data_IF_701353080467
#
_entry.id   IF_701353080467
#
_cell.length_a   1.000
_cell.length_b   1.000
_cell.length_c   1.000
_cell.angle_alpha   90.00
_cell.angle_beta   90.00
_cell.angle_gamma   90.00
#
_symmetry.space_group_name_H-M   'P 1'
#
loop_
_entity.id
_entity.type
_entity.pdbx_description
1 polymer ?
#
# COMPACT_ATOMS: atom_id res chain seq x y z
N UNK A 1 -4.94 -24.15 6.70
CA UNK A 1 -6.59 -23.68 5.57
C UNK A 1 -5.77 -23.34 3.76
N UNK A 2 -5.33 -24.04 3.08
CA UNK A 2 -4.69 -23.93 2.20
C UNK A 2 -5.54 -22.78 0.97
N UNK A 3 -5.79 -21.70 0.55
CA UNK A 3 -5.94 -20.89 -0.14
C UNK A 3 -4.85 -20.21 -0.36
N UNK A 4 -3.55 -20.25 -0.92
CA UNK A 4 -2.79 -19.25 -1.55
C UNK A 4 -3.90 -18.22 -2.56
N UNK A 5 -4.66 -17.43 -2.52
CA UNK A 5 -5.63 -16.57 -2.97
C UNK A 5 -4.47 -15.69 -4.23
N UNK A 6 -5.16 -16.08 -5.36
CA UNK A 6 -4.16 -16.00 -6.65
C UNK A 6 -4.07 -14.42 -6.49
N UNK A 7 -4.60 -14.01 -5.63
CA UNK A 7 -4.38 -12.04 -4.86
C UNK A 7 -2.63 -11.90 -4.19
N UNK A 8 -2.35 -13.17 -3.87
CA UNK A 8 -1.21 -13.01 -2.90
C UNK A 8 0.13 -13.49 -3.19
N UNK A 9 0.09 -13.74 -5.31
CA UNK A 9 1.48 -13.64 -5.91
C UNK A 9 1.86 -12.70 -5.84
N UNK A 10 3.34 -12.63 -5.19
CA UNK A 10 4.02 -11.07 -5.40
C UNK A 10 5.29 -11.03 -6.28
N UNK A 11 4.95 -11.74 -7.63
CA UNK A 11 5.30 -12.22 -8.86
C UNK A 11 4.01 -11.23 -9.60
N UNK A 12 3.40 -11.19 -9.59
CA UNK A 12 1.96 -10.66 -10.08
C UNK A 12 1.58 -9.04 -9.65
N UNK A 13 0.90 -9.47 -8.30
CA UNK A 13 0.19 -8.50 -7.56
C UNK A 13 0.81 -7.02 -7.86
N UNK A 14 2.27 -6.86 -7.16
CA UNK A 14 2.84 -5.25 -7.43
C UNK A 14 2.34 -4.83 -8.73
N UNK A 15 2.83 -5.65 -10.11
CA UNK A 15 2.42 -4.79 -11.28
C UNK A 15 1.23 -4.61 -11.44
N UNK A 16 -0.02 -5.34 -10.82
CA UNK A 16 -0.96 -5.15 -11.28
C UNK A 16 -1.29 -3.97 -10.41
N UNK A 17 -1.29 -3.23 -9.05
CA UNK A 17 -1.05 -2.49 -8.29
C UNK A 17 -0.77 -1.32 -9.13
N UNK A 18 0.60 -1.31 -9.89
CA UNK A 18 0.97 -0.51 -10.02
C UNK A 18 0.32 0.37 -11.49
N UNK A 19 -0.22 -0.69 -12.17
CA UNK A 19 -0.80 -0.51 -13.66
C UNK A 19 -2.22 0.23 -12.93
N UNK A 20 -3.18 -0.47 -11.65
CA UNK A 20 -3.83 0.68 -11.05
C UNK A 20 -4.17 1.91 -10.61
N UNK A 21 -3.12 1.87 -10.02
CA UNK A 21 -2.43 3.06 -9.51
C UNK A 21 -2.41 4.36 -10.70
N UNK A 22 -1.73 4.22 -11.96
CA UNK A 22 -1.78 5.02 -13.17
C UNK A 22 -3.08 5.60 -13.77
N UNK A 23 -4.11 4.15 -13.51
CA UNK A 23 -5.23 4.57 -13.97
C UNK A 23 -6.08 5.47 -12.95
N UNK A 24 -5.65 5.30 -12.01
CA UNK A 24 -6.29 6.14 -10.47
C UNK A 24 -7.80 5.74 -10.61
N UNK A 25 -8.48 6.83 -9.26
CA UNK A 25 -9.66 6.99 -9.37
C UNK A 25 -10.07 6.68 -7.75
N UNK A 26 -11.25 6.77 -7.51
CA UNK A 26 -11.59 6.68 -5.90
C UNK A 26 -12.08 5.29 -5.69
N UNK A 27 -12.14 4.16 -6.33
CA UNK A 27 -12.24 3.05 -6.30
C UNK A 27 -11.05 2.17 -6.21
N UNK A 28 -9.80 2.96 -6.68
CA UNK A 28 -8.21 2.40 -6.87
C UNK A 28 -7.76 2.52 -5.38
N UNK A 29 -8.42 4.21 -4.82
CA UNK A 29 -7.71 4.27 -3.65
C UNK A 29 -8.04 3.60 -2.29
N UNK A 30 -9.55 3.39 -2.14
CA UNK A 30 -10.30 2.74 -1.29
C UNK A 30 -9.73 0.95 -1.80
N UNK A 31 -9.56 0.44 -2.65
CA UNK A 31 -8.71 -0.88 -2.75
C UNK A 31 -7.42 -0.92 -1.96
N UNK A 32 -6.86 0.09 -1.95
CA UNK A 32 -5.34 0.59 -1.85
C UNK A 32 -5.23 0.90 -0.54
N UNK A 33 -6.29 1.52 0.65
CA UNK A 33 -6.05 1.51 1.63
C UNK A 33 -6.37 0.50 2.25
N UNK A 34 -7.38 -0.69 1.85
CA UNK A 34 -7.63 -1.73 2.65
C UNK A 34 -6.68 -2.97 2.26
N UNK A 35 -5.64 -3.23 1.22
CA UNK A 35 -4.59 -3.49 0.74
C UNK A 35 -3.41 -3.95 1.89
N UNK A 36 -3.07 -3.25 2.20
CA UNK A 36 -1.45 -3.22 3.30
C UNK A 36 -2.45 -3.92 4.70
N UNK A 37 -3.77 -4.00 4.66
CA UNK A 37 -3.60 -4.73 5.87
C UNK A 37 -4.30 -6.68 5.56
N UNK A 38 -4.50 -7.17 4.02
CA UNK A 38 -5.16 -8.06 3.81
C UNK A 38 -4.01 -9.25 3.24
N UNK A 39 -2.53 -8.43 3.34
CA UNK A 39 -1.96 -9.77 2.12
C UNK A 39 -0.56 -9.42 3.57
N UNK A 40 0.17 -11.05 3.63
CA UNK A 40 0.92 -11.51 4.17
C UNK A 40 2.83 -10.93 3.79
N UNK A 41 2.24 -10.71 2.22
CA UNK A 41 3.97 -11.01 1.43
C UNK A 41 3.86 -9.08 1.54
N UNK A 42 5.00 -8.47 1.78
CA UNK A 42 5.94 -7.58 1.62
C UNK A 42 6.08 -6.83 0.95
N UNK A 43 6.06 -7.30 -0.43
CA UNK A 43 6.06 -7.10 -1.30
C UNK A 43 4.83 -6.35 -2.12
N UNK A 44 3.93 -6.75 -1.75
CA UNK A 44 2.42 -6.77 -2.51
C UNK A 44 1.80 -5.11 -1.46
N UNK A 45 1.90 -5.20 -0.08
CA UNK A 45 2.12 -4.75 0.93
C UNK A 45 2.83 -3.02 0.78
N UNK A 46 4.40 -3.29 0.57
CA UNK A 46 5.08 -2.07 0.22
C UNK A 46 4.22 -1.31 -1.13
N UNK A 47 3.87 -2.22 -2.38
CA UNK A 47 3.42 -1.57 -3.70
C UNK A 47 2.17 -0.79 -3.42
N UNK A 48 0.86 -1.10 -2.36
CA UNK A 48 0.28 -0.72 -2.07
C UNK A 48 0.49 0.89 -1.29
N UNK A 49 1.62 1.02 -0.32
CA UNK A 49 2.15 1.77 0.16
C UNK A 49 2.40 2.71 -0.45
N UNK A 50 3.38 2.29 -1.44
CA UNK A 50 4.05 3.25 -2.32
C UNK A 50 2.69 3.93 -3.57
N UNK A 51 1.51 2.80 -4.01
CA UNK A 51 0.55 3.54 -4.75
C UNK A 51 -0.21 4.45 -4.07
N UNK A 52 0.05 4.63 -2.60
CA UNK A 52 -1.24 5.40 -2.01
C UNK A 52 -0.49 6.69 -1.89
N UNK A 53 0.68 7.13 -2.46
CA UNK A 53 1.38 8.50 -2.77
C UNK A 53 0.82 8.81 -3.41
N UNK A 54 0.56 8.17 -4.78
CA UNK A 54 -0.38 8.86 -6.25
C UNK A 54 -1.62 9.56 -5.36
N UNK A 55 -2.42 9.50 -4.45
CA UNK A 55 -3.68 10.27 -3.88
C UNK A 55 -3.42 11.05 -2.81
N UNK A 56 -3.78 12.82 -3.05
CA UNK A 56 -3.99 13.38 -2.38
C UNK A 56 -4.97 13.87 -1.49
N UNK A 57 -5.07 12.71 -0.50
CA UNK A 57 -6.42 12.56 0.44
C UNK A 57 -5.92 12.34 2.42
N UNK A 58 -6.84 13.00 2.82
CA UNK A 58 -6.48 12.94 4.40
C UNK A 58 -6.41 11.46 5.19
N UNK A 59 -7.47 10.84 4.37
CA UNK A 59 -7.39 9.34 4.88
C UNK A 59 -5.99 8.74 4.31
N UNK A 60 -5.42 9.04 3.24
CA UNK A 60 -4.32 8.18 3.10
C UNK A 60 -3.25 9.16 4.17
N UNK A 61 -3.05 9.74 4.26
CA UNK A 61 -2.03 10.29 5.33
C UNK A 61 -1.76 10.02 6.36
N UNK A 62 -3.18 9.87 6.99
CA UNK A 62 -3.28 9.18 8.16
C UNK A 62 -3.38 7.55 7.84
N UNK A 63 -3.37 7.23 7.04
CA UNK A 63 -2.85 5.26 7.60
C UNK A 63 -1.40 5.25 6.96
N UNK A 64 -1.15 6.13 5.95
CA UNK A 64 0.49 6.07 6.45
C UNK A 64 1.07 6.32 7.43
N UNK A 65 0.60 7.25 8.47
CA UNK A 65 1.43 7.74 9.79
C UNK A 65 1.11 6.72 10.15
N UNK A 66 0.25 6.15 10.42
CA UNK A 66 -0.40 4.66 11.46
C UNK A 66 0.98 3.44 11.21
N UNK A 67 0.83 3.03 9.50
CA UNK A 67 1.61 2.06 9.24
C UNK A 67 3.07 2.72 9.71
N UNK A 68 3.47 3.97 9.75
CA UNK A 68 5.07 4.61 9.89
C UNK A 68 5.48 3.96 11.18
N UNK A 69 4.62 4.52 12.18
CA UNK A 69 4.71 4.59 13.45
C UNK A 69 4.33 2.63 13.85
N UNK A 70 4.03 2.39 13.01
CA UNK A 70 3.52 0.80 14.20
C UNK A 70 4.30 0.03 14.23
N UNK A 71 4.95 0.13 15.50
CA UNK A 71 6.61 -1.04 15.44
C UNK A 71 6.53 -1.97 15.94
N UNK A 72 5.07 -2.47 15.16
CA UNK A 72 4.79 -4.58 14.90
C UNK A 72 5.84 -4.70 13.41
N UNK A 73 5.22 -3.75 12.77
CA UNK A 73 5.43 -3.86 11.23
C UNK A 73 6.85 -3.49 11.12
N UNK A 74 7.08 -4.26 10.20
CA UNK A 74 8.52 -4.33 10.05
C UNK A 74 9.28 -3.34 9.06
N UNK A 75 10.53 -3.25 8.96
CA UNK A 75 11.31 -1.49 8.92
C UNK A 75 10.92 -1.15 7.25
N UNK A 76 11.21 -2.31 6.02
CA UNK A 76 10.87 -2.02 4.98
C UNK A 76 9.64 -1.77 4.67
N UNK A 77 8.60 -1.52 5.53
CA UNK A 77 7.33 -0.89 5.10
C UNK A 77 6.71 0.28 5.79
N UNK A 78 7.42 -0.14 7.04
CA UNK A 78 7.51 1.74 7.80
C UNK A 78 8.37 2.60 7.08
N UNK A 79 9.21 2.47 6.18
CA UNK A 79 10.04 2.82 5.49
C UNK A 79 9.12 3.41 4.23
N UNK A 80 8.73 2.57 3.40
CA UNK A 80 7.86 2.89 2.51
C UNK A 80 6.59 3.65 2.76
N UNK A 81 6.16 3.61 4.08
CA UNK A 81 4.97 4.59 4.49
C UNK A 81 5.57 6.06 4.58
N UNK A 82 6.98 6.27 5.47
CA UNK A 82 7.51 7.78 5.36
C UNK A 82 7.79 8.30 4.01
N UNK A 83 8.40 7.57 3.42
CA UNK A 83 8.89 8.15 1.59
C UNK A 83 7.35 8.53 1.17
N UNK A 84 6.31 7.78 1.59
CA UNK A 84 4.93 7.90 1.01
C UNK A 84 4.28 8.83 1.53
N UNK A 85 4.20 9.36 2.90
CA UNK A 85 4.15 10.70 3.38
C UNK A 85 4.33 11.61 2.89
N UNK A 86 5.84 11.80 2.83
CA UNK A 86 6.57 12.73 2.03
C UNK A 86 6.55 12.98 0.93
N UNK A 87 6.28 12.07 0.01
CA UNK A 87 5.54 12.76 -1.04
C UNK A 87 3.98 13.43 -1.25
N UNK A 88 2.86 12.84 -0.50
CA UNK A 88 1.99 13.43 -0.49
C UNK A 88 1.93 14.54 0.41
N UNK A 89 3.13 14.72 0.89
CA UNK A 89 3.11 16.56 1.71
C UNK A 89 3.96 17.47 0.41
N UNK A 90 4.56 16.85 -0.19
CA UNK A 90 4.96 17.72 -1.38
C UNK A 90 4.00 19.14 -1.70
#
# INVERSE_FOLDING_TARGET
>A
MLWTRWTDNPDVVPHAIRALVQIGGEDVREALLELPDFSEEESIRKAAIEGLAEFDDEEVRTTLQAIADNEEESEPIREAARDALAAVDK
#
